data_IF_289460749160
#
_entry.id   IF_289460749160
#
_cell.length_a   1.000
_cell.length_b   1.000
_cell.length_c   1.000
_cell.angle_alpha   90.00
_cell.angle_beta   90.00
_cell.angle_gamma   90.00
#
_symmetry.space_group_name_H-M   'P 1'
#
loop_
_entity.id
_entity.type
_entity.pdbx_description
1 polymer ?
#
# COMPACT_ATOMS: atom_id res chain seq x y z
N UNK A 1 -6.30 -9.34 -2.57
CA UNK A 1 -5.03 -8.98 -3.61
C UNK A 1 -5.13 -9.03 -4.36
N UNK A 2 -3.90 -8.45 -5.11
CA UNK A 2 -4.31 -8.28 -6.74
C UNK A 2 -2.84 -8.23 -7.17
N UNK A 3 -2.19 -9.00 -8.29
CA UNK A 3 -0.82 -8.99 -8.45
C UNK A 3 -1.20 -9.07 -9.82
N UNK A 4 -0.13 -8.52 -10.70
CA UNK A 4 0.20 -8.54 -12.51
C UNK A 4 1.74 -8.98 -12.40
N UNK A 5 1.52 -9.84 -13.14
CA UNK A 5 2.94 -10.86 -13.80
C UNK A 5 3.16 -10.67 -15.23
N UNK A 6 4.09 -11.28 -16.12
CA UNK A 6 4.81 -11.35 -17.31
C UNK A 6 4.91 -12.70 -17.36
N UNK A 7 5.13 -13.66 -18.49
CA UNK A 7 5.84 -14.24 -18.86
C UNK A 7 6.37 -14.47 -20.17
N UNK A 8 7.78 -14.67 -20.71
CA UNK A 8 8.43 -14.87 -21.58
C UNK A 8 9.12 -16.07 -21.36
N UNK A 9 8.27 -16.73 -22.50
CA UNK A 9 9.27 -18.17 -22.63
C UNK A 9 8.43 -18.79 -23.98
N UNK A 10 9.22 -19.42 -24.50
CA UNK A 10 8.65 -20.45 -26.26
C UNK A 10 7.13 -21.30 -25.68
N UNK A 11 7.58 -21.67 -24.13
CA UNK A 11 6.36 -22.59 -23.36
C UNK A 11 6.06 -22.12 -22.72
N UNK A 12 4.37 -22.62 -22.12
CA UNK A 12 3.98 -21.69 -20.93
C UNK A 12 4.48 -21.96 -19.63
N UNK A 13 4.19 -20.84 -19.04
CA UNK A 13 5.34 -20.69 -17.61
C UNK A 13 3.76 -20.32 -16.59
N UNK A 14 4.24 -20.13 -15.83
CA UNK A 14 3.32 -19.78 -14.60
C UNK A 14 3.71 -19.13 -13.12
N UNK A 15 2.95 -18.63 -12.48
CA UNK A 15 3.20 -18.32 -11.08
C UNK A 15 2.31 -18.94 -10.17
N UNK A 16 2.41 -19.21 -9.06
CA UNK A 16 1.99 -19.83 -7.82
C UNK A 16 2.08 -18.56 -6.99
N UNK A 17 0.94 -18.28 -6.44
CA UNK A 17 0.69 -17.36 -4.90
C UNK A 17 0.85 -18.43 -3.90
N UNK A 18 1.47 -18.50 -2.85
CA UNK A 18 1.40 -19.48 -1.65
C UNK A 18 0.98 -18.58 -0.45
N UNK A 19 0.53 -18.81 0.76
CA UNK A 19 0.30 -18.38 2.14
C UNK A 19 1.37 -19.43 2.98
N UNK A 20 2.54 -19.14 3.47
CA UNK A 20 3.04 -19.78 3.77
C UNK A 20 3.48 -21.36 3.11
N UNK A 21 2.78 -22.33 3.30
CA UNK A 21 3.01 -23.70 2.62
C UNK A 21 1.74 -23.81 1.62
N UNK A 22 0.63 -23.14 1.85
CA UNK A 22 -0.61 -23.52 1.46
C UNK A 22 -0.49 -22.66 -0.01
N UNK A 23 -0.90 -23.21 -0.77
CA UNK A 23 -1.03 -22.57 -2.47
C UNK A 23 -2.50 -22.12 -2.36
N UNK A 24 -2.07 -21.19 -2.37
CA UNK A 24 -4.09 -19.90 -3.07
C UNK A 24 -4.22 -19.55 -4.19
N UNK A 25 -3.26 -19.19 -5.16
CA UNK A 25 -3.53 -19.18 -6.30
C UNK A 25 -2.32 -19.98 -7.23
N UNK A 26 -2.78 -20.67 -8.46
CA UNK A 26 -1.67 -20.75 -9.66
C UNK A 26 -2.08 -19.90 -10.96
N UNK A 27 -1.44 -19.60 -11.58
CA UNK A 27 -2.08 -18.60 -13.12
C UNK A 27 -0.98 -19.11 -14.23
N UNK A 28 -1.69 -19.72 -14.94
CA UNK A 28 -0.44 -20.29 -16.16
C UNK A 28 -0.70 -19.28 -17.24
N UNK A 29 0.74 -18.95 -17.87
CA UNK A 29 0.90 -17.64 -18.76
C UNK A 29 1.26 -18.13 -20.23
N UNK A 30 0.40 -18.10 -21.22
CA UNK A 30 0.63 -18.44 -22.20
C UNK A 30 2.04 -18.05 -23.06
N UNK A 31 2.59 -18.99 -23.67
CA UNK A 31 3.99 -19.10 -24.27
C UNK A 31 3.86 -17.52 -25.51
N UNK A 32 5.02 -17.24 -25.95
CA UNK A 32 5.23 -16.27 -27.02
C UNK A 32 6.27 -16.59 -27.36
N UNK A 33 6.28 -16.10 -28.85
CA UNK A 33 7.76 -16.60 -29.77
C UNK A 33 9.21 -15.95 -29.96
N UNK A 34 9.70 -16.23 -28.75
CA UNK A 34 10.92 -15.53 -28.65
C UNK A 34 11.45 -14.77 -29.41
N UNK A 35 11.56 -15.39 -30.70
CA UNK A 35 11.98 -15.17 -31.83
C UNK A 35 11.67 -14.07 -32.75
N UNK A 36 10.66 -13.89 -32.51
CA UNK A 36 10.07 -13.19 -33.17
C UNK A 36 10.02 -11.52 -32.84
N UNK A 37 10.48 -11.09 -33.57
CA UNK A 37 11.19 -9.37 -33.11
C UNK A 37 10.11 -8.67 -33.71
N UNK A 38 9.22 -9.07 -33.87
CA UNK A 38 8.10 -7.57 -34.57
C UNK A 38 6.94 -8.83 -33.19
N UNK A 39 6.87 -9.44 -32.47
CA UNK A 39 5.56 -9.89 -31.72
C UNK A 39 5.70 -9.46 -30.03
N UNK A 40 5.08 -10.22 -29.74
CA UNK A 40 4.75 -9.56 -28.30
C UNK A 40 5.90 -9.77 -27.54
N UNK A 41 6.65 -9.44 -27.05
CA UNK A 41 7.55 -9.43 -25.73
C UNK A 41 7.58 -10.84 -24.61
N UNK A 42 6.46 -10.25 -24.04
CA UNK A 42 5.63 -10.86 -22.73
C UNK A 42 3.99 -11.37 -22.79
N UNK A 43 3.47 -12.18 -22.59
CA UNK A 43 2.27 -12.63 -21.93
C UNK A 43 2.06 -11.99 -20.27
N UNK A 44 1.01 -10.96 -20.31
CA UNK A 44 0.59 -9.85 -19.25
C UNK A 44 -0.74 -11.19 -18.59
N UNK A 45 -0.46 -11.57 -17.19
CA UNK A 45 -2.08 -11.77 -16.66
C UNK A 45 -2.27 -11.12 -15.36
N UNK A 46 -3.36 -10.12 -14.67
CA UNK A 46 -3.75 -9.67 -13.83
C UNK A 46 -4.44 -10.64 -12.72
N UNK A 47 -4.35 -10.64 -11.94
CA UNK A 47 -5.40 -11.38 -10.93
C UNK A 47 -5.47 -10.54 -10.27
N UNK A 48 -6.84 -10.63 -9.37
CA UNK A 48 -7.93 -10.13 -8.31
C UNK A 48 -8.74 -11.15 -7.10
N UNK A 49 -8.16 -11.24 -6.28
CA UNK A 49 -8.79 -12.07 -5.63
C UNK A 49 -8.85 -11.99 -4.47
N UNK A 50 -9.31 -13.01 -3.22
CA UNK A 50 -9.29 -12.37 -1.99
C UNK A 50 -8.64 -14.12 -1.30
N UNK A 51 -8.61 -14.08 -0.23
CA UNK A 51 -7.54 -14.61 0.58
C UNK A 51 -7.99 -14.50 2.47
N UNK A 52 -8.44 -15.52 3.21
CA UNK A 52 -8.45 -15.48 4.76
C UNK A 52 -7.03 -15.54 5.15
N UNK A 53 -6.59 -14.65 5.66
CA UNK A 53 -4.93 -14.61 6.47
C UNK A 53 -5.23 -15.98 7.35
N UNK A 54 -4.11 -16.89 7.30
CA UNK A 54 -3.81 -18.16 8.36
C UNK A 54 -3.63 -17.70 9.62
N UNK A 55 -3.27 -15.94 10.00
CA UNK A 55 -2.19 -15.37 11.32
C UNK A 55 -2.58 -14.09 11.22
N UNK A 56 -2.32 -13.91 12.09
CA UNK A 56 -2.46 -12.19 12.34
C UNK A 56 -0.81 -11.77 11.53
N UNK A 57 0.13 -12.18 10.94
CA UNK A 57 1.26 -12.14 10.80
C UNK A 57 1.50 -13.11 9.47
N UNK A 58 0.29 -13.21 8.04
CA UNK A 58 1.25 -13.89 7.30
C UNK A 58 1.42 -13.83 6.49
N UNK A 59 2.81 -15.14 5.68
CA UNK A 59 3.85 -14.76 4.85
C UNK A 59 2.98 -15.22 3.59
N UNK A 60 3.36 -14.87 2.48
CA UNK A 60 3.74 -14.60 1.06
C UNK A 60 4.02 -14.80 0.48
N UNK A 61 4.44 -15.97 -0.33
CA UNK A 61 5.45 -16.03 -1.68
C UNK A 61 4.70 -16.08 -2.42
N UNK A 62 5.39 -15.68 -3.98
CA UNK A 62 5.43 -15.63 -5.15
C UNK A 62 6.22 -16.05 -6.02
N UNK A 63 5.81 -17.31 -6.58
CA UNK A 63 7.08 -18.54 -7.33
C UNK A 63 6.68 -18.59 -8.91
N UNK A 64 7.81 -18.36 -9.82
CA UNK A 64 7.70 -18.39 -11.17
C UNK A 64 8.15 -19.89 -11.24
N UNK A 65 7.08 -20.51 -12.33
CA UNK A 65 7.86 -22.03 -12.86
C UNK A 65 7.76 -21.11 -14.22
N UNK A 66 9.17 -22.17 -14.51
CA UNK A 66 9.72 -21.94 -16.16
C UNK A 66 9.14 -22.63 -17.08
N UNK A 67 8.28 -23.70 -16.11
CA UNK A 67 7.50 -24.82 -17.72
C UNK A 67 8.46 -25.65 -18.28
N UNK A 68 9.96 -25.41 -18.03
CA UNK A 68 10.59 -26.62 -18.41
C UNK A 68 11.72 -26.10 -19.02
N UNK A 69 11.96 -24.43 -19.51
CA UNK A 69 12.34 -23.79 -20.52
C UNK A 69 13.95 -23.07 -19.46
N UNK A 70 14.64 -23.16 -19.79
CA UNK A 70 15.81 -22.71 -19.29
C UNK A 70 16.25 -21.22 -20.09
N UNK A 71 15.62 -20.73 -21.06
CA UNK A 71 15.36 -19.01 -21.17
C UNK A 71 13.95 -18.75 -20.46
N UNK A 72 13.36 -19.37 -20.22
CA UNK A 72 12.34 -18.57 -19.53
C UNK A 72 12.27 -17.40 -18.57
N UNK A 73 11.80 -16.02 -18.84
CA UNK A 73 11.92 -14.88 -17.93
C UNK A 73 10.64 -14.45 -17.18
N UNK A 74 10.21 -14.70 -16.01
CA UNK A 74 8.83 -14.26 -15.20
C UNK A 74 9.38 -12.88 -14.74
N UNK A 75 8.71 -12.16 -14.82
CA UNK A 75 8.36 -10.49 -14.41
C UNK A 75 6.96 -10.39 -13.19
N UNK A 76 7.78 -9.35 -12.41
CA UNK A 76 6.53 -9.40 -11.52
C UNK A 76 6.29 -7.33 -11.54
N UNK A 77 4.97 -7.27 -12.08
CA UNK A 77 5.19 -5.64 -11.78
C UNK A 77 4.48 -5.40 -10.85
N UNK A 78 3.65 -5.33 -10.21
CA UNK A 78 3.37 -5.10 -8.82
C UNK A 78 2.72 -6.51 -8.07
N UNK A 79 2.73 -6.87 -6.30
CA UNK A 79 1.88 -7.50 -5.27
C UNK A 79 1.27 -6.79 -4.76
N UNK A 80 -0.04 -6.68 -4.42
CA UNK A 80 -0.63 -5.63 -3.22
C UNK A 80 -1.52 -6.39 -2.48
N UNK A 81 -1.05 -6.28 -1.24
CA UNK A 81 -2.66 -7.11 -0.45
C UNK A 81 -3.24 -5.83 0.63
N UNK A 82 -4.40 -5.69 0.32
CA UNK A 82 -5.38 -5.01 0.79
C UNK A 82 -6.07 -5.55 1.74
N UNK A 83 -5.84 -4.94 2.90
CA UNK A 83 -6.44 -5.90 4.29
C UNK A 83 -6.80 -5.10 5.17
N UNK A 84 -7.78 -5.20 5.99
CA UNK A 84 -8.24 -4.86 7.57
C UNK A 84 -6.57 -5.23 8.19
N UNK A 85 -6.64 -4.48 9.05
CA UNK A 85 -5.82 -4.51 9.97
C UNK A 85 -6.26 -4.04 11.10
N UNK A 86 -5.91 -4.86 12.57
CA UNK A 86 -6.02 -3.75 13.83
C UNK A 86 -5.22 -2.87 13.83
N UNK A 87 -5.96 -1.61 14.71
CA UNK A 87 -4.93 -0.54 14.90
C UNK A 87 -4.19 -0.31 15.93
N UNK A 88 -2.97 -0.90 15.79
CA UNK A 88 -1.59 -1.24 17.03
C UNK A 88 -0.58 -0.26 16.49
N UNK A 89 -0.09 0.84 17.28
CA UNK A 89 0.57 1.87 17.24
C UNK A 89 2.13 0.98 17.63
N UNK A 90 3.12 1.27 16.55
CA UNK A 90 4.06 0.44 16.40
C UNK A 90 5.44 1.54 16.46
N UNK A 91 5.58 2.66 17.18
CA UNK A 91 6.17 3.77 17.26
C UNK A 91 6.79 4.85 15.85
N UNK A 92 5.71 4.58 15.49
CA UNK A 92 5.48 5.12 13.93
C UNK A 92 4.33 5.93 13.85
N UNK A 93 4.31 6.88 12.55
CA UNK A 93 2.85 7.39 12.59
C UNK A 93 1.58 6.31 11.89
N UNK A 94 0.90 6.23 12.61
CA UNK A 94 0.08 5.18 12.26
C UNK A 94 -1.06 6.14 10.99
N UNK A 95 -1.40 5.51 10.20
CA UNK A 95 -2.50 6.15 9.18
C UNK A 95 -3.70 5.42 9.51
N UNK A 96 -5.04 5.78 9.49
CA UNK A 96 -6.26 4.86 9.90
C UNK A 96 -7.04 5.78 8.54
N UNK A 97 -7.51 4.82 8.32
CA UNK A 97 -8.68 4.63 6.75
C UNK A 97 -9.63 3.59 6.75
N UNK A 98 -10.86 3.50 7.36
CA UNK A 98 -11.99 1.90 7.27
C UNK A 98 -12.84 2.56 6.92
N UNK A 99 -12.73 1.81 5.19
CA UNK A 99 -14.50 2.12 4.59
C UNK A 99 -15.39 1.65 5.09
N UNK A 100 -15.28 0.74 6.34
CA UNK A 100 -16.34 -0.09 6.95
C UNK A 100 -16.70 1.08 8.27
N UNK A 101 -16.31 1.74 8.48
CA UNK A 101 -17.04 2.75 9.54
C UNK A 101 -17.33 3.93 8.47
N UNK A 102 -18.15 4.19 7.50
CA UNK A 102 -18.69 4.69 6.74
C UNK A 102 -20.27 4.58 6.63
N UNK A 103 -20.80 5.25 7.23
CA UNK A 103 -22.56 5.22 7.10
C UNK A 103 -23.09 6.67 7.35
N UNK A 104 -24.02 7.26 6.81
CA UNK A 104 -25.04 7.94 6.63
C UNK A 104 -25.30 8.52 8.23
N UNK A 105 -25.02 9.74 8.86
CA UNK A 105 -25.02 10.24 10.27
C UNK A 105 -24.70 9.25 11.14
N UNK A 106 -23.47 8.23 10.64
CA UNK A 106 -22.15 7.96 11.49
C UNK A 106 -21.49 8.42 12.38
N UNK A 107 -21.31 8.16 13.69
CA UNK A 107 -20.14 8.70 14.37
C UNK A 107 -19.79 6.94 14.82
N UNK A 108 -18.18 6.86 14.38
CA UNK A 108 -17.49 6.20 14.62
C UNK A 108 -16.60 6.42 15.88
N UNK A 109 -16.15 4.93 16.71
CA UNK A 109 -15.48 5.19 18.14
C UNK A 109 -14.28 4.34 17.57
N UNK A 110 -12.65 4.43 17.40
CA UNK A 110 -11.52 4.60 17.50
C UNK A 110 -10.96 3.98 18.33
N UNK A 111 -10.49 2.79 18.31
CA UNK A 111 -9.24 2.49 19.79
C UNK A 111 -8.01 2.06 19.37
N UNK A 112 -7.00 2.52 19.30
CA UNK A 112 -5.70 2.16 19.15
C UNK A 112 -4.83 2.16 19.90
N UNK A 113 -4.53 0.61 19.76
CA UNK A 113 -4.02 -0.28 21.01
C UNK A 113 -2.31 0.30 20.87
N UNK A 114 -2.25 0.01 22.18
CA UNK A 114 -0.40 -0.06 22.22
C UNK A 114 0.37 1.31 22.73
N UNK A 115 -0.65 2.47 22.94
CA UNK A 115 -0.15 3.47 23.65
C UNK A 115 -1.50 4.44 24.36
N UNK A 116 -1.52 4.99 25.43
CA UNK A 116 -2.33 5.35 25.48
C UNK A 116 -2.64 7.12 25.55
N UNK A 117 -1.69 7.81 25.06
CA UNK A 117 -1.49 9.12 24.77
C UNK A 117 -1.26 9.83 23.34
N UNK A 118 -1.69 8.95 22.16
CA UNK A 118 -1.32 9.48 20.66
C UNK A 118 -2.30 10.39 20.62
N UNK A 119 -1.45 11.31 20.02
CA UNK A 119 -2.37 12.89 19.31
C UNK A 119 -3.09 12.15 17.99
N UNK A 120 -4.35 12.54 17.49
CA UNK A 120 -4.69 11.74 16.50
C UNK A 120 -5.36 13.62 16.02
N UNK A 121 -4.83 13.08 14.75
CA UNK A 121 -5.13 14.49 13.70
C UNK A 121 -6.33 14.17 12.69
N UNK A 122 -7.73 14.43 12.36
CA UNK A 122 -7.99 14.30 10.78
C UNK A 122 -7.68 15.14 9.87
N UNK A 123 -7.26 14.55 8.57
CA UNK A 123 -6.04 14.61 7.42
C UNK A 123 -7.15 14.53 6.81
N UNK A 124 -8.67 14.43 6.37
CA UNK A 124 -8.83 14.16 5.26
C UNK A 124 -9.06 15.45 4.45
N UNK A 125 -8.81 16.63 4.90
CA UNK A 125 -8.19 17.57 4.44
C UNK A 125 -6.83 17.73 4.49
N UNK A 126 -5.48 17.62 3.68
CA UNK A 126 -4.21 17.83 4.20
C UNK A 126 -4.16 19.48 4.42
N UNK A 127 -4.57 20.37 4.09
CA UNK A 127 -4.91 21.63 3.93
C UNK A 127 -5.40 22.22 5.01
N UNK A 128 -6.21 21.31 5.75
CA UNK A 128 -7.03 22.01 7.17
C UNK A 128 -6.94 20.73 7.86
N UNK A 129 -5.73 20.33 8.74
CA UNK A 129 -5.55 19.11 9.68
C UNK A 129 -6.45 19.73 10.96
N UNK A 130 -7.25 18.76 11.54
CA UNK A 130 -8.36 19.11 12.69
C UNK A 130 -7.35 17.90 13.70
N UNK A 131 -6.94 18.55 15.12
CA UNK A 131 -6.82 18.14 15.96
C UNK A 131 -7.94 17.17 16.52
N UNK A 132 -7.99 16.17 16.67
CA UNK A 132 -9.24 15.25 17.61
C UNK A 132 -8.31 15.26 19.22
N UNK A 133 -10.00 15.18 20.13
CA UNK A 133 -9.97 14.94 21.27
C UNK A 133 -9.56 13.54 21.59
N UNK A 134 -8.60 12.86 22.31
CA UNK A 134 -8.53 11.32 22.53
C UNK A 134 -8.62 11.16 24.31
N UNK A 135 -9.10 10.34 24.46
CA UNK A 135 -9.27 9.36 26.03
C UNK A 135 -8.36 8.15 25.96
N UNK A 136 -7.32 8.09 27.07
CA UNK A 136 -7.08 6.76 27.63
C UNK A 136 -8.04 5.95 28.22
N UNK A 137 -7.63 4.77 27.71
CA UNK A 137 -9.21 3.70 28.28
C UNK A 137 -7.41 2.43 28.03
N UNK A 138 -7.56 1.47 29.32
CA UNK A 138 -6.55 0.55 29.10
C UNK A 138 -5.38 0.57 29.02
N UNK A 139 -4.62 1.35 28.80
CA UNK A 139 -3.27 1.39 27.61
C UNK A 139 -3.49 1.64 26.06
N UNK A 140 -4.59 2.10 25.75
CA UNK A 140 -4.84 2.24 24.30
C UNK A 140 -5.33 3.96 24.71
N UNK A 141 -5.26 4.19 23.16
CA UNK A 141 -6.00 5.78 23.11
C UNK A 141 -7.14 5.69 21.85
N UNK A 142 -8.39 5.99 23.04
CA UNK A 142 -9.46 6.42 22.42
C UNK A 142 -10.12 8.09 21.53
N UNK A 143 -11.09 7.76 20.21
CA UNK A 143 -11.19 8.96 19.72
C UNK A 143 -12.46 8.52 19.27
N UNK A 144 -13.06 9.51 18.64
CA UNK A 144 -14.32 9.28 18.37
C UNK A 144 -14.49 10.62 16.83
N UNK A 145 -15.39 10.34 16.03
CA UNK A 145 -14.88 11.08 15.06
C UNK A 145 -16.47 10.94 14.49
N UNK A 146 -16.66 11.62 13.53
CA UNK A 146 -18.06 11.59 12.29
C UNK A 146 -17.33 10.65 11.19
N UNK A 147 -18.28 9.74 10.56
CA UNK A 147 -17.71 9.15 9.51
C UNK A 147 -19.23 8.70 8.36
N UNK A 148 -19.52 10.11 8.24
CA UNK A 148 -20.34 10.17 7.11
C UNK A 148 -19.90 9.93 5.62
N UNK A 149 -18.83 10.13 5.41
CA UNK A 149 -17.89 9.77 4.28
C UNK A 149 -16.75 9.10 4.90
N UNK A 150 -15.72 8.52 3.81
CA UNK A 150 -14.43 8.21 4.46
C UNK A 150 -13.31 9.00 4.97
N UNK A 151 -12.99 9.14 5.91
CA UNK A 151 -11.87 9.84 6.91
C UNK A 151 -10.79 9.17 6.85
N UNK A 152 -9.48 10.42 6.87
CA UNK A 152 -8.61 9.79 7.04
C UNK A 152 -7.96 10.33 8.31
N UNK A 153 -7.54 9.35 9.39
CA UNK A 153 -6.88 10.11 10.39
C UNK A 153 -5.36 9.94 10.61
N UNK A 154 -4.30 10.49 11.09
CA UNK A 154 -2.98 10.39 11.57
C UNK A 154 -3.04 10.08 13.32
N UNK A 155 -2.62 9.06 13.72
CA UNK A 155 -1.74 8.60 15.24
C UNK A 155 -0.80 8.77 15.16
N UNK A 156 0.50 9.76 16.08
CA UNK A 156 1.48 9.66 15.97
C UNK A 156 1.63 10.13 18.42
N UNK A 157 2.58 10.05 18.47
CA UNK A 157 3.11 10.37 19.98
C UNK A 157 4.40 11.60 18.94
N UNK A 158 3.81 12.40 20.20
CA UNK A 158 5.20 13.48 20.38
C UNK A 158 6.53 13.27 20.54
N UNK A 159 6.72 12.05 20.83
CA UNK A 159 8.05 11.46 20.83
C UNK A 159 8.69 11.44 19.68
N UNK A 160 7.60 11.15 18.70
CA UNK A 160 8.23 10.96 17.24
C UNK A 160 7.84 12.00 16.20
N UNK A 161 7.50 13.02 16.77
CA UNK A 161 7.87 14.59 15.48
C UNK A 161 9.37 14.47 15.21
N UNK A 162 9.08 14.60 13.94
CA UNK A 162 10.18 15.22 13.01
C UNK A 162 10.74 16.11 12.99
N UNK A 163 11.70 17.52 13.01
CA UNK A 163 12.08 19.12 13.24
C UNK A 163 12.36 19.05 11.98
N UNK A 164 12.22 20.22 11.09
CA UNK A 164 12.85 20.60 9.83
C UNK A 164 14.13 21.04 10.30
N UNK A 165 15.59 19.95 9.19
CA UNK A 165 17.00 20.17 9.61
C UNK A 165 17.19 21.94 9.48
N UNK A 166 16.96 22.52 8.53
CA UNK A 166 16.58 23.85 7.83
C UNK A 166 15.29 24.59 7.14
N UNK A 167 14.73 25.59 8.20
CA UNK A 167 13.65 26.31 7.14
C UNK A 167 14.67 27.53 6.35
N UNK A 168 14.62 27.77 5.30
CA UNK A 168 14.83 29.14 4.83
C UNK A 168 14.35 29.99 3.73
N UNK A 169 13.84 31.24 3.60
CA UNK A 169 13.41 31.73 2.59
C UNK A 169 14.14 31.36 1.16
N UNK A 170 13.51 31.33 0.10
CA UNK A 170 13.88 30.71 -1.41
C UNK A 170 13.80 32.00 -1.99
N UNK A 171 14.53 32.43 -2.21
CA UNK A 171 14.55 34.22 -2.90
C UNK A 171 13.75 33.50 -4.74
N UNK A 172 12.82 34.49 -4.88
CA UNK A 172 12.26 34.47 -6.50
C UNK A 172 13.35 33.87 -7.50
N UNK A 173 13.72 32.94 -7.93
CA UNK A 173 14.51 32.45 -9.33
C UNK A 173 13.91 33.05 -10.26
N UNK A 174 12.98 33.96 -10.57
CA UNK A 174 12.76 34.40 -11.80
C UNK A 174 13.00 33.85 -13.36
N UNK A 175 12.63 32.17 -13.28
CA UNK A 175 12.74 31.47 -13.98
C UNK A 175 12.18 31.91 -15.58
N UNK A 176 11.20 33.07 -15.37
CA UNK A 176 10.24 33.17 -16.80
C UNK A 176 11.47 34.24 -17.74
N UNK A 177 12.36 34.72 -16.65
CA UNK A 177 13.73 35.51 -17.42
C UNK A 177 14.84 34.86 -17.62
N UNK A 178 14.90 33.52 -17.42
CA UNK A 178 16.20 33.13 -18.14
C UNK A 178 16.36 32.79 -20.05
N UNK A 179 16.92 32.97 -20.01
CA UNK A 179 17.35 32.30 -21.51
C UNK A 179 16.85 30.74 -21.76
N UNK A 180 15.69 30.59 -22.76
CA UNK A 180 15.73 29.42 -23.71
C UNK A 180 16.63 28.16 -23.01
N UNK A 181 17.14 27.35 -22.81
CA UNK A 181 17.87 26.24 -22.11
C UNK A 181 18.07 25.56 -23.84
N UNK A 182 18.97 25.31 -24.29
CA UNK A 182 19.26 25.08 -25.72
C UNK A 182 18.95 22.99 -25.11
N UNK A 183 18.20 22.72 -26.24
CA UNK A 183 17.96 21.02 -25.39
C UNK A 183 18.55 20.57 -26.38
N UNK A 184 19.79 19.60 -25.84
CA UNK A 184 20.74 19.04 -26.61
C UNK A 184 20.88 17.86 -26.70
#
# INVERSE_FOLDING_TARGET
YRFRVLGRSDAGTSFTLKQGTDEVRTVTIPSVTMTDLNGVFAEIISVYDSVSPASASPSFSLTFTSGGNMAATGYIDYVDFIARARLVYRDRQLIISDWRSVGESTVTRFTVEGSPSLSVWDVTDPSAPLALQTNASSGNTIFTAATDSLRKFIAFSAAHLKQPVKIVAIPSQNLHSLPPADMI
#
